data_IF_112051903496
#
_entry.id   IF_112051903496
#
_cell.length_a   1.000
_cell.length_b   1.000
_cell.length_c   1.000
_cell.angle_alpha   90.00
_cell.angle_beta   90.00
_cell.angle_gamma   90.00
#
_symmetry.space_group_name_H-M   'P 1'
#
loop_
_entity.id
_entity.type
_entity.pdbx_description
1 polymer ?
#
# COMPACT_ATOMS: atom_id res chain seq x y z
N UNK A 1 39.54 30.32 -10.92
CA UNK A 1 38.31 31.14 -9.90
C UNK A 1 37.24 31.31 -10.41
N UNK A 2 36.55 31.38 -10.29
CA UNK A 2 34.55 30.96 -9.90
C UNK A 2 34.08 30.09 -11.19
N UNK A 3 33.22 28.94 -9.94
CA UNK A 3 31.82 28.62 -10.74
C UNK A 3 30.67 29.59 -10.25
N UNK A 4 29.87 28.95 -10.46
CA UNK A 4 28.52 28.63 -9.87
C UNK A 4 27.14 28.18 -10.97
N UNK A 5 27.13 26.85 -11.12
CA UNK A 5 25.95 26.30 -10.44
C UNK A 5 24.53 27.11 -11.10
N UNK A 6 24.36 26.16 -12.14
CA UNK A 6 22.33 26.48 -12.43
C UNK A 6 21.86 24.90 -12.18
N UNK A 7 20.92 25.36 -11.24
CA UNK A 7 20.64 23.86 -11.04
C UNK A 7 19.57 23.08 -11.61
N UNK A 8 20.01 21.86 -12.29
CA UNK A 8 18.95 20.96 -12.67
C UNK A 8 18.13 20.41 -11.27
N UNK A 9 16.64 21.26 -11.54
CA UNK A 9 15.50 20.86 -10.76
C UNK A 9 15.13 19.73 -11.44
N UNK A 10 15.53 17.99 -11.32
CA UNK A 10 15.28 17.19 -11.73
C UNK A 10 13.89 16.95 -11.16
N UNK A 11 12.69 16.76 -12.71
CA UNK A 11 11.34 16.50 -12.81
C UNK A 11 10.73 15.23 -11.41
N UNK A 12 11.16 14.76 -10.39
CA UNK A 12 11.23 14.01 -9.48
C UNK A 12 9.89 13.89 -9.20
N UNK A 13 8.65 14.84 -9.22
CA UNK A 13 7.30 14.42 -9.66
C UNK A 13 6.79 13.80 -10.77
N UNK A 14 7.32 14.15 -11.50
CA UNK A 14 6.60 13.90 -13.35
C UNK A 14 7.35 11.97 -13.02
N UNK A 15 8.42 12.03 -12.66
CA UNK A 15 8.76 10.36 -12.57
C UNK A 15 8.31 9.45 -11.30
N UNK A 16 8.01 10.06 -9.97
CA UNK A 16 7.22 9.56 -8.56
C UNK A 16 5.65 9.07 -9.02
N UNK A 17 4.38 10.29 -9.91
CA UNK A 17 4.03 9.94 -10.78
C UNK A 17 3.57 9.01 -11.63
N UNK A 18 4.15 8.89 -12.51
CA UNK A 18 4.61 8.14 -13.51
C UNK A 18 4.61 6.73 -13.22
N UNK A 19 5.49 6.50 -12.05
CA UNK A 19 5.97 5.33 -11.39
C UNK A 19 4.93 4.41 -10.74
N UNK A 20 4.28 5.21 -9.65
CA UNK A 20 2.62 5.25 -8.83
C UNK A 20 1.60 4.49 -9.79
N UNK A 21 1.96 5.25 -10.94
CA UNK A 21 0.22 5.18 -11.89
C UNK A 21 0.96 3.54 -12.98
N UNK A 22 2.28 3.25 -12.97
CA UNK A 22 2.48 2.29 -13.81
C UNK A 22 2.16 0.75 -12.73
N UNK A 23 2.75 1.12 -11.22
CA UNK A 23 2.70 0.12 -10.30
C UNK A 23 1.31 -0.43 -9.74
N UNK A 24 0.19 0.60 -9.65
CA UNK A 24 -1.05 0.84 -9.08
C UNK A 24 -1.68 1.00 -10.37
N UNK A 25 -2.10 2.11 -10.72
CA UNK A 25 -2.71 2.13 -11.69
C UNK A 25 -3.35 3.27 -11.16
N UNK A 26 -4.71 3.94 -11.47
CA UNK A 26 -5.15 5.11 -10.88
C UNK A 26 -6.79 5.21 -10.98
N UNK A 27 -7.06 5.30 -9.91
CA UNK A 27 -8.74 5.96 -10.06
C UNK A 27 -9.15 7.15 -11.12
N UNK A 28 -10.05 6.60 -12.12
CA UNK A 28 -10.66 7.82 -12.73
C UNK A 28 -11.43 8.85 -11.92
N UNK A 29 -10.76 10.28 -11.77
CA UNK A 29 -11.28 11.05 -10.87
C UNK A 29 -11.97 11.46 -12.21
N UNK A 30 -11.81 11.84 -13.23
CA UNK A 30 -13.06 12.47 -14.38
C UNK A 30 -14.24 11.70 -14.21
N UNK A 31 -14.50 10.33 -13.91
CA UNK A 31 -15.73 10.00 -14.05
C UNK A 31 -16.46 10.61 -13.43
N UNK A 32 -18.32 10.49 -13.81
CA UNK A 32 -19.02 11.15 -13.15
C UNK A 32 -19.30 10.26 -11.76
N UNK A 33 -19.34 9.03 -11.36
CA UNK A 33 -19.81 8.24 -10.27
C UNK A 33 -18.83 8.78 -8.92
N UNK A 34 -17.10 9.11 -9.55
CA UNK A 34 -16.23 9.55 -8.86
C UNK A 34 -16.99 11.14 -8.22
N UNK A 35 -17.00 11.81 -9.29
CA UNK A 35 -17.30 13.42 -8.80
C UNK A 35 -19.13 13.50 -7.77
N UNK A 36 -20.00 12.23 -7.99
CA UNK A 36 -21.20 12.57 -7.38
C UNK A 36 -20.67 12.03 -5.99
N UNK A 37 -19.93 10.89 -6.20
CA UNK A 37 -19.69 10.21 -4.80
C UNK A 37 -19.00 10.91 -4.15
N UNK A 38 -17.93 11.75 -4.18
CA UNK A 38 -16.76 13.04 -3.80
C UNK A 38 -17.80 13.89 -3.06
N UNK A 39 -18.78 14.28 -4.33
CA UNK A 39 -19.66 15.26 -3.76
C UNK A 39 -20.74 14.83 -2.62
N UNK A 40 -20.97 13.72 -2.45
CA UNK A 40 -21.96 13.48 -1.13
C UNK A 40 -21.67 13.49 -0.33
N UNK A 41 -19.90 12.37 -0.43
CA UNK A 41 -19.12 12.18 0.85
C UNK A 41 -18.22 13.77 1.94
N UNK A 42 -17.83 14.73 1.07
CA UNK A 42 -17.41 16.08 1.35
C UNK A 42 -18.38 16.79 2.18
N UNK A 43 -19.84 16.72 1.41
CA UNK A 43 -20.63 17.56 1.89
C UNK A 43 -20.87 19.49 1.38
N UNK A 44 -21.15 19.92 2.08
CA UNK A 44 -21.30 20.96 1.75
C UNK A 44 -20.42 22.07 2.17
N UNK A 45 -19.90 21.63 3.81
CA UNK A 45 -19.20 22.57 4.61
C UNK A 45 -18.09 22.65 3.98
N UNK A 46 -17.11 21.73 3.32
CA UNK A 46 -15.73 21.77 2.67
C UNK A 46 -15.79 21.28 1.67
N UNK A 47 -16.10 21.35 0.26
CA UNK A 47 -15.90 20.73 -0.82
C UNK A 47 -14.46 20.02 -0.97
N UNK A 48 -14.41 18.81 -1.41
CA UNK A 48 -13.43 18.37 -1.84
C UNK A 48 -12.71 17.96 -0.63
N UNK A 49 -12.74 17.89 0.71
CA UNK A 49 -11.63 17.58 1.42
C UNK A 49 -12.30 16.20 2.04
N UNK A 50 -11.74 15.04 2.40
CA UNK A 50 -12.32 13.93 2.95
C UNK A 50 -11.51 13.57 4.27
N UNK A 51 -12.06 13.28 5.51
CA UNK A 51 -11.25 12.63 6.27
C UNK A 51 -10.91 11.37 5.93
N UNK A 52 -10.00 10.59 6.60
CA UNK A 52 -9.13 9.39 5.90
C UNK A 52 -10.25 7.86 5.75
N UNK A 53 -11.12 7.66 6.47
CA UNK A 53 -12.02 6.92 6.31
C UNK A 53 -12.92 7.12 5.26
N UNK A 54 -13.65 8.47 4.84
CA UNK A 54 -14.35 8.51 3.61
C UNK A 54 -13.68 8.25 2.93
N UNK A 55 -12.30 8.84 2.62
CA UNK A 55 -11.03 8.29 1.63
C UNK A 55 -10.94 7.24 1.08
N UNK A 56 -11.02 6.54 2.28
CA UNK A 56 -11.07 5.11 2.02
C UNK A 56 -12.36 4.25 1.54
N UNK A 57 -13.14 4.67 1.86
CA UNK A 57 -14.62 4.34 1.28
C UNK A 57 -14.59 5.24 -0.56
N UNK A 58 -14.26 5.92 -0.55
CA UNK A 58 -14.19 6.63 -1.67
C UNK A 58 -13.42 6.32 -2.92
N UNK A 59 -11.94 5.56 -2.37
CA UNK A 59 -11.49 4.85 -3.17
C UNK A 59 -11.60 3.23 -3.45
N UNK A 60 -12.55 3.03 -2.31
CA UNK A 60 -13.03 1.34 -2.63
C UNK A 60 -14.04 1.44 -4.00
N UNK A 61 -14.89 2.14 -3.49
CA UNK A 61 -16.41 2.64 -4.26
C UNK A 61 -15.58 3.05 -5.82
N UNK A 62 -14.65 3.64 -6.06
CA UNK A 62 -14.51 4.44 -7.61
C UNK A 62 -12.83 3.44 -8.18
N UNK A 63 -12.84 1.92 -7.53
CA UNK A 63 -11.58 1.35 -7.96
C UNK A 63 -11.98 0.94 -9.86
N UNK A 64 -10.77 1.28 -10.55
CA UNK A 64 -10.90 1.00 -12.33
C UNK A 64 -11.25 -0.90 -12.30
N UNK A 65 -11.17 -1.57 -11.13
CA UNK A 65 -11.57 -2.91 -11.61
C UNK A 65 -11.89 -3.91 -10.33
N UNK A 66 -11.62 -5.11 -10.46
CA UNK A 66 -11.99 -6.24 -9.62
C UNK A 66 -10.66 -5.92 -8.51
N UNK A 67 -10.77 -5.45 -7.52
CA UNK A 67 -9.83 -5.49 -6.29
C UNK A 67 -9.84 -7.11 -5.74
N UNK A 68 -10.07 -8.14 -5.50
CA UNK A 68 -9.45 -9.42 -5.60
C UNK A 68 -9.17 -9.96 -6.87
N UNK A 69 -8.53 -8.60 -7.79
CA UNK A 69 -8.16 -9.55 -9.35
C UNK A 69 -7.26 -8.36 -9.70
N UNK A 70 -6.80 -7.50 -9.32
CA UNK A 70 -6.30 -5.95 -9.83
C UNK A 70 -5.56 -6.28 -11.32
N UNK A 71 -5.74 -5.69 -12.38
CA UNK A 71 -4.98 -5.86 -13.31
C UNK A 71 -3.49 -5.43 -13.17
N UNK A 72 -3.15 -4.87 -12.40
CA UNK A 72 -1.38 -4.23 -12.37
C UNK A 72 -0.56 -5.25 -11.89
N UNK A 73 0.35 -6.04 -12.03
CA UNK A 73 1.43 -6.81 -12.22
C UNK A 73 1.71 -6.65 -10.69
N UNK A 74 2.27 -5.89 -10.18
CA UNK A 74 2.27 -5.72 -8.93
C UNK A 74 1.69 -5.29 -8.20
N UNK A 75 0.55 -4.96 -8.50
CA UNK A 75 -0.55 -4.63 -7.08
C UNK A 75 -1.54 -6.40 -6.98
N UNK A 76 -1.25 -7.38 -7.79
CA UNK A 76 -1.87 -8.03 -7.98
C UNK A 76 -0.83 -9.55 -7.38
N UNK A 77 0.61 -9.04 -7.64
CA UNK A 77 1.74 -10.51 -7.40
C UNK A 77 1.43 -10.11 -5.94
N UNK A 78 1.54 -8.46 -4.68
CA UNK A 78 1.22 -8.74 -3.30
C UNK A 78 0.14 -9.38 -3.48
N UNK A 79 -0.64 -8.79 -3.95
CA UNK A 79 -2.45 -9.63 -3.62
C UNK A 79 -2.28 -10.92 -3.19
N UNK A 80 -1.41 -11.64 -4.10
CA UNK A 80 -1.41 -13.67 -4.21
C UNK A 80 -0.31 -13.80 -2.81
N UNK A 81 0.68 -12.67 -2.93
CA UNK A 81 1.68 -13.31 -1.48
C UNK A 81 1.06 -13.17 -0.27
N UNK A 82 0.01 -11.96 -0.38
CA UNK A 82 -0.71 -11.77 1.13
C UNK A 82 -1.81 -12.66 1.65
N UNK A 83 -2.53 -13.52 0.42
CA UNK A 83 -3.20 -14.31 0.73
C UNK A 83 -2.60 -15.82 1.38
N UNK A 84 -1.37 -16.01 0.02
CA UNK A 84 -0.62 -17.30 0.51
C UNK A 84 0.02 -17.46 2.13
N UNK A 85 0.12 -16.07 2.35
CA UNK A 85 0.50 -15.99 3.96
C UNK A 85 -0.57 -16.23 5.10
N UNK A 86 -1.73 -15.84 4.28
CA UNK A 86 -2.98 -16.13 5.41
C UNK A 86 -3.19 -17.70 5.36
N UNK A 87 -3.48 -18.06 4.02
CA UNK A 87 -3.70 -19.81 3.96
C UNK A 87 -2.35 -20.30 4.92
N UNK A 88 -1.18 -20.17 4.63
CA UNK A 88 0.00 -21.03 5.16
C UNK A 88 -0.42 -20.59 7.09
N UNK A 89 -0.96 -19.51 7.29
CA UNK A 89 -1.05 -19.35 8.77
C UNK A 89 -2.02 -20.58 9.20
N UNK A 90 -3.39 -21.13 7.95
CA UNK A 90 -4.80 -21.52 8.53
C UNK A 90 -5.77 -20.75 9.05
N UNK A 91 -5.46 -19.54 8.40
CA UNK A 91 -6.25 -18.26 8.46
C UNK A 91 -7.18 -17.92 6.99
N UNK A 92 -8.50 -18.06 7.08
CA UNK A 92 -9.56 -17.69 6.08
C UNK A 92 -9.62 -16.77 6.21
N UNK A 93 -9.58 -15.95 5.10
CA UNK A 93 -9.03 -14.69 4.75
C UNK A 93 -9.27 -13.98 3.70
N UNK A 94 -10.37 -12.85 3.09
CA UNK A 94 -10.58 -12.32 1.89
C UNK A 94 -9.99 -11.27 1.83
N UNK A 95 -8.78 -11.58 0.99
CA UNK A 95 -7.69 -10.15 0.91
C UNK A 95 -8.67 -9.25 -0.66
N UNK A 96 -8.25 -8.16 -0.30
CA UNK A 96 -8.35 -7.40 -1.55
C UNK A 96 -7.71 -6.13 -1.40
N UNK A 97 -7.08 -5.86 -2.85
CA UNK A 97 -6.11 -4.58 -2.99
C UNK A 97 -6.49 -3.65 -3.57
N UNK A 98 -6.13 -2.54 -3.36
CA UNK A 98 -6.94 -1.07 -3.94
C UNK A 98 -5.68 -0.13 -4.26
N UNK A 99 -6.07 0.76 -5.23
CA UNK A 99 -5.56 1.85 -5.52
C UNK A 99 -6.03 2.94 -5.12
N UNK A 100 -5.89 4.10 -4.05
CA UNK A 100 -6.07 5.38 -4.24
C UNK A 100 -4.97 6.53 -4.92
N UNK A 101 -4.18 6.28 -6.00
CA UNK A 101 -3.85 7.34 -6.61
C UNK A 101 -4.81 7.85 -7.63
N UNK A 102 -4.82 9.48 -7.35
CA UNK A 102 -5.43 10.53 -7.66
C UNK A 102 -6.59 10.83 -6.66
N UNK A 103 -6.30 9.97 -5.66
CA UNK A 103 -7.84 10.38 -4.81
C UNK A 103 -7.52 11.38 -3.63
N UNK A 104 -8.51 11.88 -2.91
CA UNK A 104 -8.44 12.33 -1.76
C UNK A 104 -7.54 11.92 -1.11
N UNK A 105 -7.26 10.41 -0.90
CA UNK A 105 -6.69 9.28 0.12
C UNK A 105 -5.25 9.60 0.15
N UNK A 106 -4.84 9.91 -1.86
CA UNK A 106 -3.45 9.66 -1.93
C UNK A 106 -3.12 11.54 -1.76
N UNK A 107 -3.69 12.29 -2.01
CA UNK A 107 -3.41 13.91 -2.53
C UNK A 107 -3.44 14.59 -0.13
N UNK A 108 -4.44 14.26 0.20
CA UNK A 108 -4.69 14.44 1.58
C UNK A 108 -3.81 13.77 3.06
N UNK A 109 -3.64 12.07 2.49
CA UNK A 109 -3.52 11.28 3.70
C UNK A 109 -2.33 10.71 3.00
N UNK A 110 -1.95 10.94 1.90
CA UNK A 110 -0.45 10.62 1.33
C UNK A 110 -0.40 9.04 1.69
N UNK A 111 -1.34 8.57 1.11
CA UNK A 111 -2.09 7.07 0.61
C UNK A 111 -2.13 6.03 -0.41
N UNK A 112 -0.95 6.09 -1.54
CA UNK A 112 -1.50 5.40 -2.88
C UNK A 112 -1.70 4.13 -3.11
N UNK A 113 -2.01 3.23 -2.03
CA UNK A 113 -2.40 2.10 -2.32
C UNK A 113 -3.09 1.25 -0.66
N UNK A 114 -3.83 0.78 -0.75
CA UNK A 114 -4.40 -0.13 0.67
C UNK A 114 -4.87 -1.61 0.44
N UNK A 115 -4.08 -2.43 1.42
CA UNK A 115 -4.40 -4.14 1.11
C UNK A 115 -5.32 -4.08 2.69
N UNK A 116 -6.77 -4.51 2.09
CA UNK A 116 -7.66 -4.83 3.28
C UNK A 116 -7.93 -6.35 3.33
N UNK A 117 -8.11 -7.30 4.72
CA UNK A 117 -8.06 -8.33 4.49
C UNK A 117 -9.33 -8.80 5.84
N UNK A 118 -10.77 -9.49 5.33
CA UNK A 118 -10.96 -10.10 5.96
C UNK A 118 -11.74 -10.81 6.39
N UNK A 119 -11.26 -11.21 7.91
CA UNK A 119 -11.43 -12.72 9.07
C UNK A 119 -12.48 -12.35 9.72
N UNK A 120 -13.62 -13.61 10.38
CA UNK A 120 -14.75 -13.43 10.52
C UNK A 120 -15.51 -12.23 10.43
N UNK A 121 -15.72 -12.07 9.23
CA UNK A 121 -16.65 -10.08 8.68
C UNK A 121 -15.77 -9.24 9.25
N UNK A 122 -14.73 -8.80 9.50
CA UNK A 122 -14.28 -8.10 10.34
C UNK A 122 -13.24 -7.61 9.21
N UNK A 123 -12.88 -6.08 8.86
CA UNK A 123 -12.09 -5.62 7.93
C UNK A 123 -11.01 -5.03 8.50
N UNK A 124 -9.96 -5.25 8.35
CA UNK A 124 -8.54 -4.30 8.49
C UNK A 124 -8.12 -4.38 7.30
N UNK A 125 -7.10 -3.14 7.59
CA UNK A 125 -6.58 -2.27 6.48
C UNK A 125 -4.96 -1.77 6.60
N UNK A 126 -4.20 -2.37 5.90
CA UNK A 126 -2.91 -1.81 5.72
C UNK A 126 -2.74 -1.11 4.34
N UNK A 127 -2.27 0.62 4.73
CA UNK A 127 -2.29 1.48 4.08
C UNK A 127 -0.77 1.46 3.19
N UNK A 128 -0.55 1.45 2.35
CA UNK A 128 1.18 1.43 1.58
C UNK A 128 1.29 3.00 1.05
N UNK A 129 2.52 3.62 0.96
CA UNK A 129 3.08 4.95 0.25
C UNK A 129 4.15 4.40 -0.48
N UNK A 130 4.02 4.45 -2.05
CA UNK A 130 5.10 4.06 -3.05
C UNK A 130 6.11 5.14 -3.27
N UNK A 131 7.41 5.11 -3.13
CA UNK A 131 8.22 6.63 -3.31
C UNK A 131 9.07 5.89 -4.02
N UNK A 132 9.56 6.93 -4.98
CA UNK A 132 11.28 6.58 -4.92
C UNK A 132 12.42 7.94 -4.33
N UNK A 133 11.97 8.42 -3.31
CA UNK A 133 12.60 9.16 -2.17
C UNK A 133 13.22 8.24 -0.94
N UNK A 134 14.23 7.77 -0.97
CA UNK A 134 14.61 7.30 -0.16
C UNK A 134 14.77 8.37 1.53
N UNK A 135 14.50 9.40 1.27
CA UNK A 135 14.80 10.54 2.39
C UNK A 135 13.56 10.14 3.04
N UNK A 136 12.28 10.05 2.20
CA UNK A 136 10.72 9.88 2.95
C UNK A 136 10.73 8.60 3.90
N UNK A 137 11.63 7.45 3.60
CA UNK A 137 11.94 6.44 4.82
C UNK A 137 11.84 6.86 5.74
N UNK A 138 12.74 7.83 6.33
CA UNK A 138 13.32 8.21 7.50
C UNK A 138 12.52 9.20 8.57
N UNK A 139 11.36 10.17 7.83
CA UNK A 139 10.65 11.34 8.40
C UNK A 139 8.97 11.24 8.59
N UNK A 140 9.29 9.64 8.77
CA UNK A 140 7.15 10.18 9.67
C UNK A 140 6.33 10.16 8.51
N UNK A 141 5.76 8.34 8.81
CA UNK A 141 4.78 7.68 7.55
C UNK A 141 3.05 7.97 7.90
N UNK A 142 2.20 8.52 7.47
CA UNK A 142 0.82 8.80 7.12
C UNK A 142 0.14 6.70 7.00
N UNK A 143 0.86 6.06 6.04
CA UNK A 143 0.80 5.01 5.50
C UNK A 143 1.47 3.81 6.21
N UNK A 144 0.61 3.07 6.52
CA UNK A 144 1.37 1.89 7.69
C UNK A 144 2.40 1.23 6.94
N UNK A 145 2.91 1.37 5.87
CA UNK A 145 4.40 0.24 4.97
C UNK A 145 4.45 1.66 3.96
N UNK A 146 5.66 1.94 4.34
CA UNK A 146 6.58 2.58 3.15
C UNK A 146 7.44 1.36 2.12
N UNK A 147 6.78 1.79 0.76
CA UNK A 147 7.16 0.36 -0.69
C UNK A 147 8.47 1.52 -1.38
N UNK A 148 9.52 1.09 -1.38
CA UNK A 148 10.82 1.84 -2.26
C UNK A 148 10.34 1.45 -3.35
N UNK A 149 11.48 1.87 -4.35
CA UNK A 149 12.20 1.00 -5.80
C UNK A 149 11.78 -0.40 -5.35
N UNK A 150 11.07 -0.71 -6.65
CA UNK A 150 11.06 -1.98 -6.92
C UNK A 150 11.54 -2.05 -8.33
N UNK A 151 12.41 -3.67 -8.52
CA UNK A 151 13.10 -3.79 -9.30
C UNK A 151 11.90 -4.29 -10.69
N UNK A 152 12.44 -3.88 -11.76
CA UNK A 152 11.58 -4.20 -12.85
C UNK A 152 12.15 -5.76 -13.39
N UNK A 153 10.63 -6.79 -13.48
CA UNK A 153 10.91 -7.72 -13.63
C UNK A 153 11.28 -8.47 -15.29
N UNK A 154 10.91 -7.43 -16.02
CA UNK A 154 10.80 -7.70 -17.67
C UNK A 154 12.78 -7.53 -17.69
N UNK A 155 13.52 -6.95 -17.11
CA UNK A 155 14.54 -7.04 -17.44
C UNK A 155 16.10 -7.84 -17.66
N UNK A 156 15.59 -8.69 -16.70
CA UNK A 156 16.52 -9.83 -16.92
C UNK A 156 15.91 -10.69 -15.41
N UNK A 157 16.81 -12.16 -15.62
CA UNK A 157 16.45 -13.37 -14.44
C UNK A 157 16.60 -12.66 -13.04
N UNK A 158 18.02 -12.13 -12.81
CA UNK A 158 18.46 -11.16 -11.84
C UNK A 158 17.72 -10.04 -11.09
N UNK A 159 17.18 -9.16 -11.52
CA UNK A 159 16.20 -8.51 -11.59
C UNK A 159 14.60 -8.94 -11.30
N UNK A 160 14.27 -10.16 -12.39
CA UNK A 160 12.98 -10.67 -12.07
C UNK A 160 13.01 -11.51 -10.30
N UNK A 161 13.79 -12.03 -10.51
CA UNK A 161 14.54 -12.73 -8.62
C UNK A 161 14.25 -11.62 -7.44
N UNK A 162 14.69 -10.32 -8.13
CA UNK A 162 14.85 -9.32 -6.70
C UNK A 162 13.23 -8.52 -6.85
N UNK A 163 12.93 -8.85 -7.86
CA UNK A 163 11.38 -8.41 -7.58
C UNK A 163 10.43 -9.54 -6.87
N UNK A 164 10.67 -10.41 -7.48
CA UNK A 164 9.71 -11.95 -5.99
C UNK A 164 10.54 -11.68 -4.78
N UNK A 165 11.49 -11.26 -4.69
CA UNK A 165 12.21 -11.36 -3.06
C UNK A 165 11.57 -10.01 -2.48
N UNK A 166 11.43 -9.07 -3.21
CA UNK A 166 10.87 -7.48 -2.55
C UNK A 166 9.49 -7.61 -2.28
N UNK A 167 8.72 -8.36 -2.93
CA UNK A 167 7.06 -8.89 -3.34
C UNK A 167 6.91 -9.86 -2.37
N UNK A 168 7.67 -10.91 -1.88
CA UNK A 168 8.09 -11.72 -0.77
C UNK A 168 8.54 -10.86 0.65
N UNK A 169 8.99 -9.61 0.59
CA UNK A 169 9.39 -9.12 1.93
C UNK A 169 8.23 -7.87 2.38
N UNK A 170 7.27 -7.37 1.07
CA UNK A 170 6.66 -6.20 1.23
C UNK A 170 5.46 -7.38 2.23
N UNK A 171 4.56 -8.40 1.38
CA UNK A 171 3.82 -8.98 1.21
C UNK A 171 4.04 -9.39 2.95
N UNK A 172 4.88 -9.70 3.78
CA UNK A 172 5.54 -10.09 4.72
C UNK A 172 5.17 -9.09 5.75
N UNK A 173 5.68 -8.31 5.85
CA UNK A 173 5.25 -7.00 6.40
C UNK A 173 4.41 -6.35 6.24
N UNK A 174 3.20 -6.22 5.06
CA UNK A 174 1.68 -6.29 5.19
C UNK A 174 0.87 -7.57 6.25
N UNK A 175 1.12 -8.48 5.83
CA UNK A 175 0.93 -9.53 6.63
C UNK A 175 1.07 -9.46 8.56
N UNK A 176 2.21 -8.87 8.84
CA UNK A 176 2.48 -8.75 9.74
C UNK A 176 1.80 -7.92 10.35
N UNK A 177 1.52 -6.25 9.80
CA UNK A 177 0.68 -5.71 10.04
C UNK A 177 -0.57 -5.61 10.20
N UNK A 178 -1.00 -6.83 9.39
CA UNK A 178 -2.47 -6.98 9.59
C UNK A 178 -2.65 -8.39 11.09
N UNK A 179 -2.04 -8.72 10.88
CA UNK A 179 -2.10 -9.94 11.95
C UNK A 179 -2.08 -9.39 13.54
N UNK A 180 -0.81 -8.42 13.45
CA UNK A 180 -1.25 -7.51 14.57
C UNK A 180 -2.27 -6.97 15.17
N UNK A 181 -3.43 -6.94 13.84
CA UNK A 181 -4.31 -5.63 14.21
C UNK A 181 -5.39 -7.40 14.33
N UNK A 182 -5.69 -8.37 13.55
CA UNK A 182 -6.78 -9.52 13.72
C UNK A 182 -6.63 -9.97 14.93
N UNK A 183 -4.99 -10.23 15.99
CA UNK A 183 -4.94 -11.06 16.91
C UNK A 183 -4.61 -10.29 18.26
N UNK A 184 -5.69 -10.64 19.32
CA UNK A 184 -5.33 -10.22 20.34
C UNK A 184 -3.79 -10.52 21.37
N UNK A 185 -3.38 -10.01 22.18
CA UNK A 185 -2.17 -10.40 22.61
C UNK A 185 -1.57 -11.70 22.81
N UNK A 186 -2.58 -12.45 23.03
CA UNK A 186 -2.42 -13.66 23.24
C UNK A 186 -1.68 -14.98 21.96
N UNK A 187 -2.70 -14.65 20.98
CA UNK A 187 -2.81 -15.40 19.05
C UNK A 187 -1.28 -14.71 19.10
N UNK A 188 -0.96 -13.75 19.33
CA UNK A 188 0.08 -12.70 18.89
C UNK A 188 1.42 -13.92 18.63
N UNK A 189 1.85 -14.44 20.14
CA UNK A 189 3.27 -15.48 20.02
C UNK A 189 3.17 -16.64 19.24
N UNK A 190 1.68 -17.20 19.29
CA UNK A 190 1.73 -18.79 18.78
C UNK A 190 1.91 -18.29 16.64
N UNK A 191 1.64 -16.81 16.45
CA UNK A 191 1.85 -16.70 14.97
C UNK A 191 2.55 -16.47 14.46
N UNK A 192 3.66 -15.73 15.47
CA UNK A 192 5.03 -15.64 14.91
C UNK A 192 5.77 -16.93 15.12
N UNK A 193 5.32 -17.98 16.06
CA UNK A 193 6.27 -19.03 16.22
C UNK A 193 6.04 -19.31 13.95
N UNK A 194 4.60 -19.51 13.83
CA UNK A 194 4.33 -20.03 13.10
C UNK A 194 4.70 -19.52 11.62
N UNK A 195 5.02 -18.37 11.50
CA UNK A 195 5.54 -17.78 10.49
C UNK A 195 6.90 -17.21 10.36
N UNK A 196 7.61 -17.59 11.30
CA UNK A 196 9.11 -16.59 11.52
C UNK A 196 10.09 -17.86 12.20
N UNK A 197 9.44 -18.80 13.07
CA UNK A 197 10.06 -19.74 13.23
C UNK A 197 10.69 -19.39 14.85
N UNK A 198 11.15 -20.08 16.11
CA UNK A 198 11.27 -19.98 17.00
C UNK A 198 12.21 -18.97 17.90
N UNK A 199 13.09 -18.75 16.85
CA UNK A 199 13.69 -17.58 17.11
C UNK A 199 14.67 -16.29 16.96
N UNK A 200 13.62 -15.53 16.29
CA UNK A 200 13.67 -14.17 16.23
C UNK A 200 13.85 -12.89 17.84
N UNK A 201 14.29 -12.45 18.20
CA UNK A 201 14.51 -11.83 19.24
C UNK A 201 13.15 -10.68 18.97
N UNK A 202 12.48 -10.16 20.43
CA UNK A 202 11.77 -8.74 20.12
C UNK A 202 12.67 -7.92 19.56
N UNK A 203 12.07 -6.98 18.55
CA UNK A 203 12.32 -5.61 18.40
C UNK A 203 11.83 -4.53 19.35
N UNK A 204 13.12 -4.70 20.03
CA UNK A 204 13.02 -3.84 21.55
C UNK A 204 11.95 -2.44 21.10
N UNK A 205 10.72 -2.74 21.57
CA UNK A 205 10.13 -0.84 21.93
C UNK A 205 11.07 -0.62 23.10
N UNK A 206 11.78 0.53 22.92
CA UNK A 206 12.33 1.20 23.90
C UNK A 206 11.29 2.46 24.38
N UNK A 207 10.60 2.66 25.07
CA UNK A 207 9.95 4.30 25.49
C UNK A 207 10.49 5.00 25.44
#
# INVERSE_FOLDING_TARGET
MEGLNSGRGHNFRETGRTFEFQMLGQIDVDDKRYKELLARLSGSSQPGYLGRSQSIELAKECQPGDPENPNKPFLNDLLIEVQDQFEVAGIEATVRAYTAVGTPLDHLHGVDAFITVTVDGREFVCTLDITLNPDKQASGHKADLIVGEVADPNVNNLQQNKYLEQVEEIGRKIVTMLLKKVTTKQSQAELRERLYGLNQPEAGVDL
#
